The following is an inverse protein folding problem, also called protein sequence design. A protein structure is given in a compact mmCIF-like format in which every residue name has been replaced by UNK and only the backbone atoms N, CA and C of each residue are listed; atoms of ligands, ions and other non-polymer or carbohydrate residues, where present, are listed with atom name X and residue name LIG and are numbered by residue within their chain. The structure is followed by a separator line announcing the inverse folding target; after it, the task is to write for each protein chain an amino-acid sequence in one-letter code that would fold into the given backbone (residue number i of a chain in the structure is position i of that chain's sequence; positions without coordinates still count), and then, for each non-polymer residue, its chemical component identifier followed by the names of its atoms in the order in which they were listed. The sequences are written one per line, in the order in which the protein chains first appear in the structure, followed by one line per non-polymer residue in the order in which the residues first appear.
data_IF_410879880448
#
_entry.id   IF_410879880448
#
_cell.length_a   1.000
_cell.length_b   1.000
_cell.length_c   1.000
_cell.angle_alpha   90.00
_cell.angle_beta   90.00
_cell.angle_gamma   90.00
#
_symmetry.space_group_name_H-M   'P 1'
#
loop_
_entity.id
_entity.type
_entity.pdbx_description
1 polymer ?
#
# COMPACT_ATOMS: atom_id res chain seq x y z
N UNK A 1 8.28 -1.58 -24.42
CA UNK A 1 7.67 -1.22 -23.01
C UNK A 1 7.27 0.46 -23.71
N UNK A 2 5.59 0.80 -23.71
CA UNK A 2 4.53 1.78 -24.23
C UNK A 2 5.18 2.98 -23.55
N UNK A 3 5.35 4.21 -24.47
CA UNK A 3 5.94 5.41 -23.95
C UNK A 3 4.62 5.63 -22.45
N UNK A 4 3.96 5.52 -22.35
CA UNK A 4 3.16 5.75 -21.76
C UNK A 4 3.38 5.31 -20.22
N UNK A 5 4.36 3.83 -20.08
CA UNK A 5 4.78 3.15 -19.11
C UNK A 5 6.69 3.61 -18.71
N UNK A 6 6.83 4.52 -19.40
CA UNK A 6 8.27 4.65 -19.65
C UNK A 6 8.59 5.90 -18.23
N UNK A 7 8.60 4.90 -17.13
CA UNK A 7 9.36 5.75 -15.90
C UNK A 7 10.38 6.24 -15.12
N UNK A 8 11.20 6.16 -16.30
CA UNK A 8 12.58 6.44 -16.44
C UNK A 8 12.85 7.66 -15.47
N UNK A 9 12.63 8.90 -15.76
CA UNK A 9 12.37 9.86 -14.88
C UNK A 9 11.56 10.01 -13.28
N UNK A 10 11.00 9.12 -13.18
CA UNK A 10 10.25 8.44 -12.31
C UNK A 10 11.03 8.22 -10.48
N UNK A 11 10.59 9.66 -10.02
CA UNK A 11 11.61 9.64 -8.62
C UNK A 11 10.45 8.52 -7.67
N UNK A 12 11.15 7.39 -7.57
CA UNK A 12 10.64 6.65 -5.99
C UNK A 12 9.96 7.16 -5.20
N UNK A 13 8.57 6.88 -4.72
CA UNK A 13 7.95 7.24 -3.08
C UNK A 13 7.56 8.40 -3.40
N UNK A 14 8.05 9.69 -4.52
CA UNK A 14 7.27 11.36 -4.41
C UNK A 14 6.69 10.96 -3.96
N UNK A 15 5.01 10.64 -3.78
CA UNK A 15 3.79 10.74 -3.15
C UNK A 15 3.69 9.90 -1.69
N UNK A 16 4.44 9.20 -1.38
CA UNK A 16 3.62 8.20 -0.53
C UNK A 16 3.20 8.71 1.11
N UNK A 17 3.71 9.58 1.43
CA UNK A 17 2.87 10.84 2.50
C UNK A 17 1.56 11.07 1.87
N UNK A 18 1.34 11.48 0.64
CA UNK A 18 0.00 12.20 0.45
C UNK A 18 -0.90 10.60 -0.04
N UNK A 19 -0.60 9.98 -0.18
CA UNK A 19 -1.28 8.60 -0.20
C UNK A 19 -1.83 8.09 0.98
N UNK A 20 -1.03 8.10 1.70
CA UNK A 20 -1.48 7.52 3.55
C UNK A 20 -2.60 8.55 3.89
N UNK A 21 -3.16 9.18 3.34
CA UNK A 21 -4.86 9.93 3.55
C UNK A 21 -5.98 9.15 2.70
N UNK A 22 -5.34 8.40 1.92
CA UNK A 22 -6.32 7.67 0.63
C UNK A 22 -6.45 8.63 -0.24
N UNK A 23 -6.85 8.05 -1.38
CA UNK A 23 -7.09 8.48 -2.90
C UNK A 23 -8.15 8.15 -3.63
N UNK A 24 -8.40 8.61 -4.37
CA UNK A 24 -9.55 7.92 -5.33
C UNK A 24 -8.66 7.45 -6.81
N UNK A 25 -8.93 6.17 -7.23
CA UNK A 25 -8.75 5.65 -8.64
C UNK A 25 -10.05 6.22 -9.61
N UNK A 26 -9.61 6.48 -10.56
CA UNK A 26 -10.34 6.86 -11.85
C UNK A 26 -10.23 6.16 -13.08
N UNK A 27 -10.63 4.91 -13.04
CA UNK A 27 -10.63 4.07 -14.78
C UNK A 27 -11.22 4.68 -15.64
N UNK A 28 -10.82 4.90 -16.83
CA UNK A 28 -11.17 5.41 -17.53
C UNK A 28 -11.81 3.88 -18.93
N UNK A 29 -12.48 3.57 -19.36
CA UNK A 29 -12.34 2.42 -20.16
C UNK A 29 -12.62 3.11 -21.64
N UNK A 30 -12.98 1.99 -22.57
CA UNK A 30 -12.87 2.04 -24.44
C UNK A 30 -14.20 2.25 -24.42
N UNK A 31 -14.82 2.26 -23.86
CA UNK A 31 -16.39 2.43 -24.30
C UNK A 31 -16.88 4.21 -24.05
N UNK A 32 -16.29 4.48 -22.86
CA UNK A 32 -16.35 5.89 -22.52
C UNK A 32 -17.04 5.78 -21.04
N UNK A 33 -17.09 4.44 -20.27
CA UNK A 33 -17.67 4.56 -19.07
C UNK A 33 -16.45 5.05 -17.97
N UNK A 34 -16.89 5.36 -17.06
CA UNK A 34 -15.91 5.66 -15.94
C UNK A 34 -16.05 4.78 -14.29
N UNK A 35 -14.94 4.19 -13.88
CA UNK A 35 -15.10 3.90 -12.61
C UNK A 35 -14.61 4.12 -11.43
N UNK A 36 -15.00 4.64 -10.55
CA UNK A 36 -14.41 5.48 -9.43
C UNK A 36 -14.06 4.59 -8.22
N UNK A 37 -13.37 4.61 -7.52
CA UNK A 37 -12.49 3.53 -6.83
C UNK A 37 -12.16 4.26 -5.39
N UNK A 38 -12.48 4.51 -4.38
CA UNK A 38 -11.96 4.75 -3.27
C UNK A 38 -10.96 3.74 -2.68
N UNK A 39 -9.20 4.43 -2.22
CA UNK A 39 -8.73 3.29 -1.77
C UNK A 39 -8.47 3.88 0.05
N UNK A 40 -8.61 3.49 0.90
CA UNK A 40 -8.29 4.08 2.15
C UNK A 40 -7.70 3.17 2.77
N UNK A 41 -5.95 3.49 2.69
CA UNK A 41 -4.77 2.39 3.79
C UNK A 41 -5.58 2.52 5.10
N UNK A 42 -5.26 1.44 5.93
CA UNK A 42 -5.49 1.12 7.04
C UNK A 42 -4.01 1.46 7.63
N UNK A 43 -4.20 2.12 9.06
CA UNK A 43 -2.99 2.58 9.88
C UNK A 43 -2.62 1.02 9.76
N UNK A 44 -1.27 1.76 9.47
CA UNK A 44 0.22 0.88 9.39
C UNK A 44 -0.12 -0.68 8.30
N UNK A 45 -0.95 0.03 6.99
CA UNK A 45 -0.65 -0.74 6.01
C UNK A 45 0.36 -0.64 5.09
N UNK A 46 1.33 -1.64 4.95
CA UNK A 46 2.55 -1.67 3.67
C UNK A 46 1.57 -2.76 3.00
N UNK A 47 1.95 -1.52 1.68
CA UNK A 47 1.83 -2.50 0.31
C UNK A 47 2.99 -2.50 -0.15
N UNK A 48 3.40 -4.05 -0.19
CA UNK A 48 4.90 -4.78 -1.06
C UNK A 48 4.39 -4.72 -2.62
N UNK A 49 5.11 -4.60 -3.35
CA UNK A 49 5.39 -5.00 -4.70
C UNK A 49 5.60 -6.42 -4.77
N UNK A 50 5.63 -6.75 -5.79
CA UNK A 50 5.71 -8.49 -6.01
C UNK A 50 7.07 -8.50 -6.27
N UNK A 51 8.04 -8.27 -6.63
CA UNK A 51 9.13 -8.83 -6.77
C UNK A 51 9.93 -8.03 -5.33
N UNK A 52 9.26 -7.51 -4.47
CA UNK A 52 9.98 -7.28 -3.27
C UNK A 52 9.62 -8.29 -1.76
N UNK A 53 8.37 -8.83 -2.41
CA UNK A 53 7.88 -9.81 -1.46
C UNK A 53 8.94 -10.49 -0.90
N UNK A 54 9.18 -11.00 -1.22
CA UNK A 54 10.71 -12.37 -1.50
C UNK A 54 11.39 -12.03 -0.63
N UNK A 55 11.74 -10.72 -0.30
CA UNK A 55 12.51 -10.12 0.50
C UNK A 55 12.39 -9.76 2.10
N UNK A 56 10.63 -9.77 2.49
CA UNK A 56 10.08 -9.19 3.70
C UNK A 56 9.60 -10.47 4.09
N UNK A 57 10.28 -11.74 4.39
CA UNK A 57 9.29 -12.54 5.14
C UNK A 57 8.37 -12.07 6.19
N UNK A 58 7.31 -12.54 6.48
CA UNK A 58 6.46 -11.67 8.11
C UNK A 58 7.45 -12.78 8.63
N UNK A 59 8.64 -12.30 9.69
CA UNK A 59 8.59 -12.81 10.93
C UNK A 59 7.19 -12.70 12.00
N UNK A 60 6.44 -13.58 12.12
CA UNK A 60 5.57 -13.67 13.05
C UNK A 60 5.68 -13.02 14.34
N UNK A 61 5.90 -11.86 13.94
CA UNK A 61 5.73 -11.56 15.68
C UNK A 61 4.47 -11.97 16.63
N UNK A 62 4.63 -13.20 17.45
CA UNK A 62 3.89 -13.41 18.38
C UNK A 62 3.52 -11.84 19.39
N UNK A 63 2.15 -11.31 19.48
CA UNK A 63 2.27 -10.56 20.32
C UNK A 63 2.26 -10.78 21.70
N UNK A 64 3.54 -10.54 22.42
CA UNK A 64 3.13 -10.67 24.18
C UNK A 64 2.18 -9.86 24.47
N UNK A 65 1.24 -10.25 25.06
CA UNK A 65 0.52 -10.03 25.59
C UNK A 65 1.07 -10.28 26.71
N UNK A 66 1.88 -9.95 27.62
CA UNK A 66 2.67 -9.98 29.12
C UNK A 66 0.90 -8.96 29.85
N UNK A 67 0.59 -9.44 30.24
CA UNK A 67 -0.20 -8.88 31.73
C UNK A 67 0.08 -10.14 32.42
N UNK A 68 0.92 -9.40 33.21
CA UNK A 68 1.85 -10.72 34.49
C UNK A 68 0.40 -10.01 35.21
N UNK A 69 -0.11 -11.26 36.21
CA UNK A 69 -0.18 -11.27 37.64
C UNK A 69 -0.07 -10.56 38.73
N UNK A 70 -0.12 -9.72 39.45
CA UNK A 70 -0.07 -9.77 40.45
C UNK A 70 -0.76 -8.04 41.81
N UNK A 71 -1.55 -8.42 42.21
CA UNK A 71 -2.08 -7.53 43.41
C UNK A 71 -3.32 -8.29 44.06
N UNK A 72 -2.68 -9.20 44.91
CA UNK A 72 -3.27 -9.25 46.38
C UNK A 72 -4.66 -10.06 46.24
#
# INVERSE_FOLDING_TARGET
MRREYDFSDGVRGKHHKAMETGYTITIHNADGTKVTQDVMPKEGLVILEPDVRSYYFFSTQRSQRATEEHRE
#
